data_IF_725165313029
#
_entry.id   IF_725165313029
#
_cell.length_a   1.000
_cell.length_b   1.000
_cell.length_c   1.000
_cell.angle_alpha   90.00
_cell.angle_beta   90.00
_cell.angle_gamma   90.00
#
_symmetry.space_group_name_H-M   'P 1'
#
loop_
_entity.id
_entity.type
_entity.pdbx_description
1 polymer ?
#
# COMPACT_ATOMS: atom_id res chain seq x y z
N UNK A 1 11.36 -15.46 -7.43
CA UNK A 1 10.85 -15.74 -6.64
C UNK A 1 8.85 -15.58 -7.56
N UNK A 2 7.90 -16.56 -7.27
CA UNK A 2 7.50 -16.71 -8.15
C UNK A 2 5.93 -15.88 -7.96
N UNK A 3 5.71 -14.84 -8.73
CA UNK A 3 4.83 -14.07 -9.30
C UNK A 3 3.67 -14.44 -9.84
N UNK A 4 2.56 -13.92 -8.99
CA UNK A 4 1.10 -14.54 -9.65
C UNK A 4 0.38 -13.00 -10.47
N UNK A 5 -0.45 -13.16 -11.38
CA UNK A 5 -1.55 -12.46 -11.45
C UNK A 5 -1.68 -11.38 -11.41
N UNK A 6 -0.61 -10.07 -11.85
CA UNK A 6 -0.98 -8.63 -11.73
C UNK A 6 -0.46 -8.07 -13.29
N UNK A 7 -0.72 -9.01 -14.57
CA UNK A 7 -0.38 -8.49 -15.54
C UNK A 7 -1.08 -6.78 -16.52
N UNK A 8 -1.92 -6.66 -15.66
CA UNK A 8 -3.09 -5.83 -15.91
C UNK A 8 -1.96 -4.39 -14.93
N UNK A 9 -2.02 -4.61 -13.81
CA UNK A 9 -0.94 -3.49 -13.14
C UNK A 9 0.20 -3.63 -13.75
N UNK A 10 0.90 -4.30 -14.20
CA UNK A 10 1.84 -4.31 -14.53
C UNK A 10 2.27 -3.48 -15.65
N UNK A 11 1.30 -4.12 -16.74
CA UNK A 11 1.47 -2.81 -18.19
C UNK A 11 0.78 -1.26 -17.78
N UNK A 12 0.07 -1.20 -17.03
CA UNK A 12 -0.58 0.48 -16.40
C UNK A 12 1.11 1.12 -15.90
N UNK A 13 1.66 0.36 -15.11
CA UNK A 13 3.15 0.78 -14.53
C UNK A 13 4.23 0.93 -15.66
N UNK A 14 4.09 -0.26 -16.89
CA UNK A 14 4.75 0.18 -17.79
C UNK A 14 4.90 1.60 -18.89
N UNK A 15 3.43 1.37 -19.25
CA UNK A 15 2.64 2.50 -20.01
C UNK A 15 3.07 3.82 -19.21
N UNK A 16 2.89 4.04 -18.12
CA UNK A 16 3.38 5.01 -17.17
C UNK A 16 4.41 5.89 -16.99
N UNK A 17 5.25 4.51 -17.04
CA UNK A 17 6.63 5.06 -16.58
C UNK A 17 7.57 5.73 -18.00
N UNK A 18 7.31 4.29 -19.12
CA UNK A 18 7.77 4.71 -20.59
C UNK A 18 6.84 5.54 -21.11
N UNK A 19 5.40 5.36 -21.37
CA UNK A 19 5.22 6.11 -22.82
C UNK A 19 4.54 7.23 -22.20
N UNK A 20 4.03 7.52 -20.97
CA UNK A 20 3.30 8.96 -20.72
C UNK A 20 4.43 9.30 -19.90
N UNK A 21 5.72 8.57 -19.40
CA UNK A 21 6.60 9.69 -18.38
C UNK A 21 6.11 10.16 -17.56
N UNK A 22 5.28 9.73 -16.49
CA UNK A 22 4.80 10.13 -15.46
C UNK A 22 5.76 10.23 -14.52
N UNK A 23 5.98 11.51 -13.38
CA UNK A 23 6.77 12.06 -13.19
C UNK A 23 6.92 11.87 -11.24
N UNK A 24 5.67 10.82 -10.89
CA UNK A 24 5.34 10.19 -9.61
C UNK A 24 4.01 9.52 -10.01
N UNK A 25 4.84 8.16 -9.38
CA UNK A 25 3.35 7.26 -9.47
C UNK A 25 3.74 6.58 -7.95
N UNK A 26 2.28 6.77 -7.37
CA UNK A 26 2.21 5.95 -5.72
C UNK A 26 1.82 4.63 -6.16
N UNK A 27 2.45 3.94 -5.79
CA UNK A 27 1.35 2.06 -5.94
C UNK A 27 1.74 2.18 -4.32
N UNK A 28 0.14 1.67 -4.22
CA UNK A 28 -0.37 1.33 -2.69
C UNK A 28 -1.21 0.63 -3.09
N UNK A 29 -1.50 0.02 -1.59
CA UNK A 29 -2.16 -1.04 -1.10
C UNK A 29 -1.67 -1.51 0.22
N UNK A 30 -2.57 -2.35 0.91
CA UNK A 30 -2.77 -2.77 2.39
C UNK A 30 -1.42 -3.96 2.53
N UNK A 31 -0.49 -4.06 3.30
CA UNK A 31 0.36 -4.55 4.04
C UNK A 31 0.39 -6.25 2.96
N UNK A 32 1.09 -6.48 2.36
CA UNK A 32 1.14 -8.06 1.80
C UNK A 32 0.64 -8.39 0.83
N UNK A 33 0.17 -7.05 -0.01
CA UNK A 33 -0.55 -7.49 -0.63
C UNK A 33 0.01 -7.77 -2.36
N UNK A 34 1.51 -6.99 -2.13
CA UNK A 34 2.62 -7.67 -3.19
C UNK A 34 3.29 -6.17 -3.72
N UNK A 35 3.36 -5.02 -3.36
CA UNK A 35 3.88 -3.81 -3.94
C UNK A 35 5.12 -4.08 -4.32
N UNK A 36 6.28 -4.48 -3.70
CA UNK A 36 7.66 -4.98 -3.82
C UNK A 36 7.69 -5.22 -4.82
N UNK A 37 7.03 -6.77 -4.66
CA UNK A 37 7.26 -7.93 -5.95
C UNK A 37 6.92 -7.27 -7.22
N UNK A 38 5.86 -6.44 -7.10
CA UNK A 38 4.88 -5.76 -8.39
C UNK A 38 6.00 -4.74 -9.49
N UNK A 39 6.94 -3.44 -7.68
CA UNK A 39 7.67 -3.28 -8.39
C UNK A 39 8.74 -3.50 -9.35
N UNK A 40 9.55 -4.63 -8.32
CA UNK A 40 10.52 -5.35 -8.77
C UNK A 40 10.65 -5.92 -9.56
N UNK A 41 9.57 -6.81 -10.28
CA UNK A 41 9.10 -7.79 -11.53
C UNK A 41 9.11 -6.80 -12.35
N UNK A 42 8.53 -5.50 -12.38
CA UNK A 42 7.71 -4.85 -13.28
C UNK A 42 9.04 -3.89 -13.82
N UNK A 43 10.54 -3.81 -13.37
CA UNK A 43 11.78 -2.78 -13.41
C UNK A 43 12.19 -3.85 -13.90
N UNK A 44 12.29 -5.45 -14.00
CA UNK A 44 13.40 -5.82 -15.30
C UNK A 44 13.20 -5.70 -16.83
N UNK A 45 11.62 -5.93 -17.20
CA UNK A 45 11.45 -5.78 -18.46
C UNK A 45 11.84 -4.42 -19.21
N UNK A 46 11.70 -2.93 -17.84
CA UNK A 46 12.12 -1.71 -18.58
C UNK A 46 13.82 -1.40 -18.63
N UNK A 47 14.68 -2.63 -17.52
CA UNK A 47 15.60 -1.95 -17.31
C UNK A 47 16.40 -0.81 -18.22
N UNK A 48 16.47 -1.10 -19.99
CA UNK A 48 16.98 -0.45 -20.62
C UNK A 48 16.59 0.56 -21.12
N UNK A 49 15.24 1.07 -20.67
CA UNK A 49 14.70 2.45 -20.84
C UNK A 49 15.43 3.83 -20.24
N UNK A 50 15.94 3.10 -18.68
CA UNK A 50 16.35 4.34 -18.08
C UNK A 50 17.91 3.94 -17.41
N UNK A 51 18.47 5.14 -17.54
CA UNK A 51 20.11 5.62 -17.51
C UNK A 51 20.51 4.57 -16.07
N UNK A 52 19.54 5.05 -15.12
CA UNK A 52 19.57 4.52 -14.27
C UNK A 52 18.70 4.11 -13.14
N UNK A 53 18.55 3.20 -12.29
CA UNK A 53 17.20 2.96 -10.80
C UNK A 53 17.42 2.69 -9.70
N UNK A 54 17.53 3.26 -9.05
CA UNK A 54 17.60 3.28 -7.66
C UNK A 54 16.51 2.96 -7.07
N UNK A 55 16.83 1.89 -5.60
CA UNK A 55 16.09 0.92 -4.98
C UNK A 55 16.10 1.55 -4.14
N UNK A 56 15.32 2.09 -2.58
CA UNK A 56 15.06 2.43 -1.19
C UNK A 56 14.51 2.25 -0.37
N UNK A 57 14.58 1.41 0.55
CA UNK A 57 13.52 1.31 1.40
C UNK A 57 13.53 2.19 2.57
N UNK A 58 12.45 2.46 3.20
CA UNK A 58 12.25 3.40 3.95
C UNK A 58 11.91 3.19 5.50
N UNK A 59 12.26 1.98 5.65
CA UNK A 59 11.80 0.52 6.67
C UNK A 59 11.97 1.26 7.96
N UNK A 60 13.46 1.44 8.18
CA UNK A 60 14.26 1.98 9.12
C UNK A 60 14.06 3.79 9.51
N UNK A 61 13.28 4.22 8.45
CA UNK A 61 13.33 5.89 8.74
C UNK A 61 14.22 6.62 8.62
N UNK A 62 15.61 6.20 7.00
CA UNK A 62 16.60 7.21 6.60
C UNK A 62 15.84 8.65 6.34
N UNK A 63 16.84 9.65 7.37
CA UNK A 63 16.96 11.07 6.52
C UNK A 63 16.71 11.32 5.21
N UNK A 64 16.12 12.25 4.76
CA UNK A 64 16.14 13.21 3.58
C UNK A 64 17.48 12.79 2.60
N UNK A 65 18.44 12.79 3.62
CA UNK A 65 19.92 13.96 3.70
C UNK A 65 20.13 12.38 3.36
N UNK A 66 20.19 11.31 4.11
CA UNK A 66 20.59 9.97 3.68
C UNK A 66 20.49 9.52 2.20
N UNK A 67 18.73 9.45 1.82
CA UNK A 67 18.76 8.94 0.66
C UNK A 67 19.46 9.46 -0.18
N UNK A 68 19.38 11.18 -0.70
CA UNK A 68 19.65 12.26 -1.88
C UNK A 68 20.92 11.63 -1.60
N UNK A 69 22.08 11.78 -0.57
CA UNK A 69 23.36 11.26 -1.02
C UNK A 69 22.90 9.83 -1.77
N UNK A 70 23.08 9.12 -1.11
CA UNK A 70 22.54 7.70 -1.78
C UNK A 70 22.33 7.26 -3.31
N UNK A 71 21.38 8.49 -3.34
CA UNK A 71 20.88 8.58 -4.95
C UNK A 71 21.70 9.12 -5.93
N UNK A 72 22.78 10.01 -5.29
CA UNK A 72 23.65 10.73 -6.21
C UNK A 72 24.85 10.18 -5.56
N UNK A 73 25.35 9.05 -5.21
CA UNK A 73 26.86 7.90 -4.96
C UNK A 73 26.33 7.34 -6.26
N UNK A 74 25.10 6.96 -6.97
CA UNK A 74 24.74 6.14 -7.84
C UNK A 74 25.69 6.95 -9.29
N UNK A 75 25.68 8.06 -9.56
CA UNK A 75 25.87 9.15 -10.24
C UNK A 75 27.15 9.45 -10.29
N UNK A 76 28.36 8.59 -9.11
CA UNK A 76 29.33 9.38 -8.91
C UNK A 76 30.41 8.78 -8.37
N UNK A 77 31.12 8.07 -9.39
CA UNK A 77 32.72 7.38 -8.74
C UNK A 77 33.91 8.45 -8.82
N UNK A 78 33.49 9.95 -8.76
CA UNK A 78 34.45 10.86 -8.30
C UNK A 78 33.92 12.06 -8.27
N UNK A 79 32.98 12.37 -7.91
CA UNK A 79 32.17 13.66 -7.80
C UNK A 79 32.14 13.72 -5.73
N UNK A 80 32.28 15.14 -5.76
CA UNK A 80 32.19 15.40 -4.33
C UNK A 80 31.06 15.61 -4.07
N UNK A 81 30.11 14.66 -2.90
CA UNK A 81 29.24 14.97 -2.60
C UNK A 81 28.45 16.04 -1.77
N UNK A 82 27.48 16.93 -2.30
CA UNK A 82 27.57 18.62 -1.68
C UNK A 82 27.17 18.09 -0.24
N UNK A 83 27.39 19.41 0.97
CA UNK A 83 27.61 18.70 2.30
C UNK A 83 26.06 19.32 2.59
N UNK A 84 25.46 20.31 2.04
CA UNK A 84 24.14 20.64 2.11
C UNK A 84 22.79 19.73 2.06
N UNK A 85 21.69 19.72 2.12
CA UNK A 85 19.95 19.19 1.72
C UNK A 85 19.77 19.98 0.56
N UNK A 86 19.84 21.11 0.02
CA UNK A 86 19.73 22.16 -0.72
C UNK A 86 20.64 21.75 -1.51
N UNK A 87 22.05 21.92 -1.40
CA UNK A 87 23.07 21.08 -2.51
C UNK A 87 22.40 20.21 -3.41
N UNK A 88 22.45 19.01 -2.50
CA UNK A 88 22.21 17.84 -2.42
C UNK A 88 20.99 17.70 -4.03
N UNK A 89 19.88 18.61 -3.46
CA UNK A 89 17.84 18.67 -4.47
C UNK A 89 18.85 19.02 -5.64
N UNK A 90 19.36 20.23 -5.36
CA UNK A 90 19.89 20.98 -6.60
C UNK A 90 20.72 19.80 -7.80
N UNK A 91 21.50 19.03 -7.20
CA UNK A 91 22.37 18.29 -7.80
C UNK A 91 21.65 17.17 -8.31
N UNK A 92 20.76 17.04 -7.79
CA UNK A 92 19.75 15.46 -7.83
C UNK A 92 18.85 15.74 -9.09
N UNK A 93 18.49 16.97 -9.35
CA UNK A 93 17.61 17.76 -10.05
C UNK A 93 18.18 17.90 -11.36
N UNK A 94 19.84 18.29 -11.15
CA UNK A 94 20.34 17.97 -12.68
C UNK A 94 20.23 17.04 -13.33
N UNK A 95 21.36 16.17 -12.29
CA UNK A 95 20.82 14.15 -12.59
C UNK A 95 19.70 14.60 -13.82
N UNK A 96 18.64 14.12 -12.96
CA UNK A 96 17.30 13.55 -12.94
C UNK A 96 16.61 14.44 -14.43
N UNK A 97 17.58 15.06 -14.90
CA UNK A 97 17.13 16.26 -15.99
C UNK A 97 17.89 15.77 -17.62
N UNK A 98 19.04 15.37 -16.94
CA UNK A 98 20.56 14.79 -17.55
C UNK A 98 20.39 13.33 -18.18
N UNK A 99 19.55 12.64 -17.02
CA UNK A 99 19.11 11.13 -17.06
C UNK A 99 18.29 10.70 -16.91
N UNK A 100 17.45 9.96 -17.53
CA UNK A 100 16.58 9.26 -17.28
C UNK A 100 16.14 8.60 -16.25
N UNK A 101 15.75 8.38 -15.17
CA UNK A 101 16.50 7.35 -13.78
C UNK A 101 14.73 7.24 -13.33
N UNK A 102 14.84 6.24 -12.57
CA UNK A 102 14.03 5.64 -11.95
C UNK A 102 14.23 5.10 -10.44
N UNK A 103 13.62 6.18 -9.71
CA UNK A 103 13.65 5.93 -8.47
C UNK A 103 12.57 5.33 -7.82
N UNK A 104 12.85 3.60 -7.04
CA UNK A 104 11.47 3.52 -6.41
C UNK A 104 11.97 3.65 -4.79
N UNK A 105 10.90 4.46 -3.74
CA UNK A 105 10.94 4.29 -2.52
C UNK A 105 10.01 3.28 -1.79
N UNK A 106 10.63 2.45 -1.20
CA UNK A 106 9.49 1.75 -0.87
C UNK A 106 9.29 2.15 0.91
N UNK A 107 8.36 1.72 1.41
CA UNK A 107 7.98 1.56 2.88
C UNK A 107 7.41 3.39 3.14
N UNK A 108 7.31 4.00 2.27
CA UNK A 108 6.70 5.27 2.56
C UNK A 108 5.82 5.51 3.97
N UNK A 109 5.29 4.73 4.45
CA UNK A 109 4.40 4.92 5.05
C UNK A 109 5.36 4.59 6.86
N UNK A 110 6.10 4.42 6.68
CA UNK A 110 7.15 4.55 7.64
C UNK A 110 7.78 6.25 8.28
N UNK A 111 7.26 7.19 7.05
CA UNK A 111 7.73 8.33 7.24
C UNK A 111 6.69 9.08 8.55
N UNK A 112 5.45 8.44 8.38
CA UNK A 112 4.36 8.81 8.96
C UNK A 112 4.04 8.31 10.42
N UNK A 113 3.49 9.48 11.22
CA UNK A 113 3.81 9.52 13.06
C UNK A 113 2.39 8.01 13.03
N UNK A 114 2.72 7.17 13.81
CA UNK A 114 1.40 6.09 14.64
C UNK A 114 1.14 7.33 15.06
N UNK A 115 -0.45 7.34 15.60
CA UNK A 115 -1.29 7.66 16.53
C UNK A 115 -1.80 8.96 15.81
N UNK A 116 -1.59 9.40 14.84
CA UNK A 116 -1.73 10.39 14.32
C UNK A 116 -2.77 10.47 13.15
N UNK A 117 -3.53 11.58 12.48
CA UNK A 117 -4.11 11.08 10.99
C UNK A 117 -3.43 10.61 10.06
N UNK A 118 -3.62 9.77 9.00
CA UNK A 118 -2.98 9.47 8.07
C UNK A 118 -1.96 10.77 6.93
N UNK A 119 -0.77 10.58 6.77
CA UNK A 119 -0.51 11.58 6.32
C UNK A 119 0.33 12.36 6.81
N UNK A 120 0.24 12.53 8.48
CA UNK A 120 0.76 13.87 9.25
C UNK A 120 2.67 12.95 9.66
N UNK A 121 3.16 13.49 9.43
CA UNK A 121 4.73 13.16 8.85
C UNK A 121 5.43 12.89 10.39
N UNK A 122 5.69 11.95 10.73
CA UNK A 122 7.22 12.38 11.98
C UNK A 122 8.01 13.45 12.19
N UNK A 123 8.27 14.21 13.39
CA UNK A 123 9.24 15.05 13.56
C UNK A 123 10.27 14.52 12.96
N UNK A 124 10.65 15.52 12.53
CA UNK A 124 12.31 15.76 11.16
C UNK A 124 12.02 15.12 9.72
N UNK A 125 10.75 14.50 9.41
CA UNK A 125 10.70 13.63 8.17
C UNK A 125 9.97 14.82 7.21
N UNK A 126 9.65 15.51 7.58
CA UNK A 126 8.27 16.97 6.67
C UNK A 126 8.91 17.52 5.77
N UNK A 127 10.27 17.40 5.72
CA UNK A 127 11.08 17.54 4.58
C UNK A 127 10.98 16.55 3.22
N UNK A 128 10.55 15.36 3.23
CA UNK A 128 9.98 14.28 2.31
C UNK A 128 8.64 14.99 1.48
N UNK A 129 8.06 15.28 2.09
CA UNK A 129 6.94 16.21 1.51
C UNK A 129 6.94 17.26 0.56
N UNK A 130 7.96 18.07 1.05
CA UNK A 130 8.61 19.39 -0.04
C UNK A 130 9.04 18.59 -1.07
N UNK A 131 10.40 17.31 -0.87
CA UNK A 131 10.85 16.42 -2.19
C UNK A 131 9.88 15.74 -2.93
N UNK A 132 9.02 15.12 -2.59
CA UNK A 132 8.21 14.67 -3.39
C UNK A 132 6.95 15.54 -3.98
N UNK A 133 6.84 17.05 -3.76
CA UNK A 133 6.24 17.96 -4.28
C UNK A 133 6.97 18.54 -5.08
N UNK A 134 8.29 18.91 -4.84
CA UNK A 134 9.12 19.15 -6.09
C UNK A 134 9.47 18.27 -7.18
N UNK A 135 9.88 16.77 -6.71
CA UNK A 135 9.67 15.91 -8.07
C UNK A 135 8.33 16.03 -9.00
N UNK A 136 7.48 16.26 -8.34
CA UNK A 136 6.33 16.62 -9.15
C UNK A 136 6.17 17.79 -10.12
N UNK A 137 6.63 18.88 -9.67
CA UNK A 137 6.16 19.98 -10.01
C UNK A 137 7.45 20.38 -11.23
N UNK A 138 8.61 19.91 -10.49
CA UNK A 138 9.85 20.29 -11.60
C UNK A 138 10.37 19.74 -12.63
N UNK A 139 10.63 20.09 -13.91
CA UNK A 139 10.43 19.32 -15.00
C UNK A 139 11.51 18.84 -15.09
N UNK A 140 11.82 16.79 -15.02
CA UNK A 140 12.84 16.24 -15.95
C UNK A 140 12.00 15.51 -16.63
N UNK A 141 12.92 14.69 -16.91
CA UNK A 141 12.59 13.28 -17.72
C UNK A 141 12.50 11.58 -16.67
N UNK A 142 13.31 11.85 -15.17
CA UNK A 142 12.79 11.39 -15.03
C UNK A 142 11.61 10.42 -13.77
N UNK A 143 11.58 9.12 -13.41
CA UNK A 143 9.82 8.96 -12.77
C UNK A 143 10.42 8.55 -11.14
N UNK A 144 9.85 9.04 -10.17
CA UNK A 144 9.56 8.63 -8.96
C UNK A 144 8.78 7.27 -8.53
N UNK A 145 8.77 6.49 -7.75
CA UNK A 145 7.63 5.49 -7.42
C UNK A 145 7.37 5.47 -6.04
N UNK A 146 6.52 5.70 -5.61
CA UNK A 146 6.32 5.73 -3.58
C UNK A 146 5.56 4.31 -3.70
N UNK A 147 6.19 3.59 -3.23
CA UNK A 147 5.48 2.36 -2.58
C UNK A 147 4.88 2.39 -1.10
N UNK A 148 3.43 2.80 -0.98
CA UNK A 148 2.93 2.94 0.17
C UNK A 148 1.86 2.11 0.57
N UNK A 149 1.47 1.60 2.28
CA UNK A 149 0.35 1.19 2.66
C UNK A 149 -0.85 2.57 2.93
N UNK A 150 0.24 3.41 3.07
CA UNK A 150 -0.66 4.87 3.00
C UNK A 150 -0.27 5.88 2.49
N UNK A 151 -1.43 6.49 1.95
CA UNK A 151 -1.26 7.24 0.48
C UNK A 151 -1.08 8.79 1.04
N UNK A 152 0.63 9.30 1.24
CA UNK A 152 0.82 10.44 0.99
C UNK A 152 -0.32 11.72 0.79
N UNK A 153 -0.37 12.78 1.57
CA UNK A 153 -1.55 13.91 1.53
C UNK A 153 -0.81 14.33 0.49
N UNK A 154 0.00 15.12 -0.57
CA UNK A 154 0.48 15.94 -1.19
C UNK A 154 0.71 15.21 -2.57
N UNK A 155 0.42 13.46 -2.44
CA UNK A 155 0.32 12.65 -3.35
C UNK A 155 -1.21 13.33 -3.90
N UNK A 156 -2.27 12.87 -2.96
CA UNK A 156 -3.65 13.04 -3.15
C UNK A 156 -4.01 14.55 -3.34
N UNK A 157 -3.35 15.44 -3.15
CA UNK A 157 -3.38 17.06 -3.76
C UNK A 157 -2.89 16.79 -4.98
N UNK A 158 -1.48 16.77 -5.27
CA UNK A 158 -1.16 16.91 -6.73
C UNK A 158 -1.37 15.92 -7.66
N UNK A 159 -2.31 15.08 -7.43
CA UNK A 159 -3.08 14.41 -8.23
C UNK A 159 -4.23 15.32 -9.13
N UNK A 160 -4.88 15.94 -8.36
CA UNK A 160 -5.53 16.50 -8.97
C UNK A 160 -5.36 17.91 -9.63
N UNK A 161 -4.10 18.09 -9.19
CA UNK A 161 -3.58 19.57 -10.04
C UNK A 161 -2.71 18.96 -11.61
N UNK A 162 -1.99 17.49 -11.47
CA UNK A 162 -1.23 17.63 -12.78
C UNK A 162 -1.32 15.83 -13.21
N UNK A 163 -1.49 16.01 -14.37
CA UNK A 163 -1.51 14.90 -15.24
C UNK A 163 -0.76 13.82 -15.52
N UNK A 164 0.50 14.19 -14.55
CA UNK A 164 1.56 13.66 -14.43
C UNK A 164 1.99 12.41 -13.83
N UNK A 165 0.33 12.55 -12.79
CA UNK A 165 0.89 11.92 -11.28
C UNK A 165 -0.37 10.61 -10.89
N UNK A 166 0.18 9.79 -10.67
CA UNK A 166 -0.56 9.02 -10.40
C UNK A 166 -0.94 7.49 -9.26
N UNK A 167 -1.77 7.13 -8.80
CA UNK A 167 -2.15 6.53 -8.27
C UNK A 167 -2.16 5.46 -8.61
N UNK A 168 -1.79 4.20 -8.14
CA UNK A 168 -2.32 2.69 -8.25
C UNK A 168 -2.75 1.89 -7.22
N UNK A 169 -3.48 1.87 -6.98
CA UNK A 169 -4.13 0.81 -5.70
C UNK A 169 -4.57 -1.05 -5.82
N UNK A 170 -3.23 -1.65 -5.43
CA UNK A 170 -3.48 -3.25 -5.69
C UNK A 170 -4.40 -3.44 -4.64
N UNK A 171 -5.26 -4.26 -5.12
CA UNK A 171 -6.57 -5.17 -4.47
C UNK A 171 -6.02 -6.75 -4.67
N UNK A 172 -6.67 -7.36 -4.35
CA UNK A 172 -7.30 -8.51 -4.87
C UNK A 172 -6.59 -9.10 -6.26
N UNK A 173 -6.07 -10.67 -5.90
CA UNK A 173 -5.50 -11.34 -7.28
C UNK A 173 -6.33 -12.07 -8.23
N UNK A 174 -7.57 -11.82 -7.25
CA UNK A 174 -8.79 -12.64 -8.26
C UNK A 174 -8.29 -14.28 -8.10
N UNK A 175 -8.69 -14.32 -9.22
CA UNK A 175 -8.60 -16.05 -9.91
C UNK A 175 -7.25 -16.16 -9.86
N UNK A 176 -6.27 -15.39 -10.07
CA UNK A 176 -4.68 -15.72 -9.77
C UNK A 176 -3.81 -16.43 -8.44
N UNK A 177 -5.22 -16.49 -7.37
CA UNK A 177 -4.84 -17.01 -6.22
C UNK A 177 -4.78 -18.38 -6.50
N UNK A 178 -5.76 -18.84 -7.27
CA UNK A 178 -5.59 -20.54 -7.14
C UNK A 178 -4.31 -21.11 -7.32
N UNK A 179 -3.52 -20.23 -8.46
CA UNK A 179 -1.91 -20.63 -8.81
C UNK A 179 -0.97 -20.53 -7.20
N UNK A 180 -1.28 -19.46 -5.97
CA UNK A 180 -0.87 -19.68 -4.77
C UNK A 180 -1.10 -20.84 -4.29
N UNK A 181 -2.37 -21.32 -4.38
CA UNK A 181 -2.63 -22.69 -3.46
C UNK A 181 -1.99 -23.79 -4.07
N UNK A 182 -1.69 -23.76 -5.54
CA UNK A 182 -1.57 -24.72 -6.46
C UNK A 182 -0.02 -25.01 -5.88
N UNK A 183 1.04 -24.23 -5.61
CA UNK A 183 2.21 -23.73 -6.29
C UNK A 183 2.43 -24.25 -3.94
N UNK A 184 1.38 -24.46 -3.40
CA UNK A 184 1.44 -24.78 -1.92
C UNK A 184 0.20 -26.45 -1.45
N UNK A 185 0.57 -26.69 -2.81
CA UNK A 185 0.08 -28.45 -3.01
C UNK A 185 -1.33 -28.47 -2.44
N UNK A 186 -2.13 -27.56 -1.96
CA UNK A 186 -3.49 -27.62 -1.21
C UNK A 186 -4.34 -28.70 -2.43
N UNK A 187 -5.39 -29.54 -1.49
CA UNK A 187 -6.25 -30.21 -2.26
C UNK A 187 -7.78 -29.89 -2.13
N UNK A 188 -8.48 -30.55 -3.07
CA UNK A 188 -9.92 -29.86 -3.18
C UNK A 188 -9.82 -28.55 -3.87
N UNK A 189 -9.65 -28.66 -4.94
CA UNK A 189 -9.51 -27.75 -6.35
C UNK A 189 -10.98 -26.69 -5.96
N UNK A 190 -11.98 -27.50 -5.75
CA UNK A 190 -13.34 -27.08 -5.77
C UNK A 190 -13.90 -26.24 -4.99
N UNK A 191 -13.65 -26.72 -3.57
CA UNK A 191 -13.26 -25.23 -2.76
C UNK A 191 -12.12 -23.82 -2.68
N UNK A 192 -11.26 -24.27 -3.80
CA UNK A 192 -10.29 -23.27 -2.97
C UNK A 192 -10.98 -21.91 -3.84
N UNK A 193 -12.19 -21.34 -4.49
CA UNK A 193 -13.05 -20.20 -4.43
C UNK A 193 -13.15 -20.09 -3.08
N UNK A 194 -14.02 -20.64 -2.23
CA UNK A 194 -14.57 -19.93 -1.45
C UNK A 194 -13.26 -19.99 -0.32
N UNK A 195 -12.41 -20.57 -0.01
CA UNK A 195 -10.89 -20.19 0.37
C UNK A 195 -10.42 -18.65 0.17
N UNK A 196 -10.45 -18.59 -1.12
CA UNK A 196 -10.19 -16.94 -1.72
C UNK A 196 -10.83 -16.25 -1.25
N UNK A 197 -12.44 -16.27 -1.70
CA UNK A 197 -13.15 -15.22 -0.65
C UNK A 197 -12.99 -15.46 0.65
N UNK A 198 -13.23 -16.08 1.12
CA UNK A 198 -12.91 -15.84 2.76
C UNK A 198 -11.08 -14.81 2.96
N UNK A 199 -10.15 -14.70 2.74
CA UNK A 199 -9.45 -14.09 2.56
C UNK A 199 -8.81 -13.66 1.45
N UNK A 200 -10.11 -12.54 0.95
CA UNK A 200 -10.27 -11.81 -0.78
C UNK A 200 -9.66 -11.65 -1.54
N UNK A 201 -8.30 -13.43 -1.87
CA UNK A 201 -7.39 -13.77 -2.64
C UNK A 201 -6.27 -12.62 -2.46
N UNK A 202 -5.80 -12.22 -1.17
CA UNK A 202 -4.56 -11.37 -0.39
C UNK A 202 -3.69 -12.06 -0.21
N UNK A 203 -2.83 -12.19 -0.95
CA UNK A 203 -1.95 -12.68 -1.67
C UNK A 203 -0.72 -13.23 0.02
N UNK A 204 0.05 -13.03 0.74
CA UNK A 204 0.28 -12.82 1.79
C UNK A 204 -0.75 -14.28 2.53
N UNK A 205 -2.19 -13.62 2.94
CA UNK A 205 -2.90 -13.75 3.74
C UNK A 205 -2.70 -15.58 3.26
N UNK A 206 -3.21 -16.04 1.90
CA UNK A 206 -3.14 -17.25 1.13
C UNK A 206 -2.21 -17.84 1.57
N UNK A 207 -1.14 -17.28 1.33
CA UNK A 207 0.13 -17.93 1.26
C UNK A 207 0.63 -18.78 2.60
N UNK A 208 0.00 -17.51 3.78
CA UNK A 208 0.22 -18.33 5.35
C UNK A 208 -0.73 -19.01 5.95
N UNK A 209 -2.04 -18.78 4.88
CA UNK A 209 -3.15 -20.07 5.57
C UNK A 209 -2.78 -21.22 4.46
N UNK A 210 -2.54 -21.12 3.30
CA UNK A 210 -2.35 -22.10 2.80
C UNK A 210 -0.91 -23.17 3.49
N UNK A 211 0.21 -22.90 4.17
CA UNK A 211 0.82 -23.17 4.84
C UNK A 211 0.32 -23.70 6.16
N UNK A 212 -0.41 -23.38 6.86
CA UNK A 212 -1.29 -23.99 7.68
C UNK A 212 -2.04 -24.99 7.59
N UNK A 213 -2.89 -24.91 6.20
CA UNK A 213 -3.58 -26.07 6.02
C UNK A 213 -2.82 -27.30 5.56
N UNK A 214 -1.37 -26.97 5.29
CA UNK A 214 -0.34 -28.43 4.73
C UNK A 214 -0.16 -28.61 6.27
N UNK A 215 0.01 -27.96 6.89
CA UNK A 215 1.12 -28.44 8.08
C UNK A 215 -0.11 -28.83 9.09
N UNK A 216 -1.33 -28.54 9.32
CA UNK A 216 -2.15 -29.57 10.27
C UNK A 216 -3.90 -29.99 9.69
N UNK A 217 -3.77 -29.66 7.91
CA UNK A 217 -5.17 -29.96 7.01
C UNK A 217 -4.58 -31.38 6.53
N UNK A 218 -2.90 -31.84 6.48
CA UNK A 218 -2.62 -32.28 5.23
C UNK A 218 -2.60 -32.02 3.96
N UNK A 219 -3.05 -30.77 3.38
CA UNK A 219 -3.97 -29.99 2.12
C UNK A 219 -4.59 -29.95 2.33
N UNK A 220 -5.80 -30.93 3.47
CA UNK A 220 -6.89 -30.61 3.00
C UNK A 220 -7.98 -29.40 3.03
N UNK A 221 -8.41 -28.94 2.26
CA UNK A 221 -9.59 -27.56 1.88
C UNK A 221 -10.61 -27.66 2.80
N UNK A 222 -11.36 -28.59 2.38
CA UNK A 222 -12.80 -29.18 2.90
C UNK A 222 -12.42 -28.73 4.33
N UNK A 223 -11.72 -29.61 5.16
CA UNK A 223 -11.77 -29.94 6.59
C UNK A 223 -11.81 -28.80 7.23
N UNK A 224 -10.42 -27.82 6.25
CA UNK A 224 -10.38 -26.38 7.31
C UNK A 224 -11.71 -25.83 7.29
N UNK A 225 -12.27 -25.45 5.67
CA UNK A 225 -13.41 -24.45 5.69
C UNK A 225 -14.74 -25.12 7.09
N UNK A 226 -14.79 -26.25 7.37
CA UNK A 226 -15.51 -26.57 8.39
C UNK A 226 -15.42 -25.69 9.63
N UNK A 227 -13.45 -25.20 9.95
CA UNK A 227 -13.52 -24.35 10.99
C UNK A 227 -14.38 -23.12 11.19
N UNK A 228 -15.24 -22.85 12.04
CA UNK A 228 -15.89 -21.96 12.44
C UNK A 228 -15.53 -20.84 14.07
N UNK A 229 -15.22 -19.51 14.09
CA UNK A 229 -14.81 -18.82 13.19
C UNK A 229 -13.99 -18.80 12.21
N UNK A 230 -13.34 -18.14 10.86
CA UNK A 230 -12.54 -18.69 10.10
C UNK A 230 -11.05 -18.16 11.07
N UNK A 231 -9.93 -18.93 10.78
CA UNK A 231 -8.67 -19.32 11.20
C UNK A 231 -7.65 -18.37 10.75
N UNK A 232 -7.21 -16.95 11.28
CA UNK A 232 -6.40 -16.26 11.37
C UNK A 232 -5.18 -16.69 10.97
N UNK A 233 -4.41 -17.06 10.74
CA UNK A 233 -2.91 -17.56 11.02
C UNK A 233 -2.47 -16.41 11.71
N UNK A 234 -1.22 -16.56 13.41
CA UNK A 234 -0.61 -15.66 13.71
C UNK A 234 0.31 -14.67 13.30
N UNK A 235 0.64 -15.42 12.44
CA UNK A 235 1.92 -14.02 11.56
C UNK A 235 0.46 -13.37 10.71
N UNK A 236 -0.62 -13.79 10.44
CA UNK A 236 -1.17 -12.82 9.74
C UNK A 236 -1.72 -12.13 10.54
N UNK A 237 -2.57 -12.26 11.80
CA UNK A 237 -2.63 -11.17 13.12
C UNK A 237 -1.77 -10.14 13.14
N UNK A 238 -0.55 -10.58 13.84
CA UNK A 238 0.45 -9.80 13.75
C UNK A 238 0.61 -8.37 12.99
N UNK A 239 0.75 -8.82 11.77
CA UNK A 239 0.30 -7.89 10.20
C UNK A 239 -0.96 -6.47 10.31
N UNK A 240 -1.59 -7.26 10.62
CA UNK A 240 -3.06 -6.51 10.74
C UNK A 240 -2.80 -5.75 12.13
N UNK A 241 -2.71 -6.45 12.68
CA UNK A 241 -2.43 -5.43 14.48
C UNK A 241 -1.40 -4.07 14.59
N UNK A 242 -0.51 -4.95 13.80
CA UNK A 242 0.62 -3.86 13.31
C UNK A 242 0.31 -2.16 12.60
N UNK A 243 -0.59 -2.55 11.72
CA UNK A 243 -1.06 -1.32 10.45
C UNK A 243 -2.59 -0.64 11.60
N UNK A 244 -2.58 -1.34 12.63
CA UNK A 244 -4.33 -0.63 13.39
C UNK A 244 -3.38 0.27 14.25
N UNK A 245 -2.36 -0.30 15.10
CA UNK A 245 -1.60 0.14 16.37
C UNK A 245 -1.23 1.80 16.05
N UNK A 246 -1.39 2.01 14.27
CA UNK A 246 -0.79 3.30 13.89
C UNK A 246 -2.21 4.15 13.86
N UNK A 247 -3.95 3.90 14.22
CA UNK A 247 -4.86 4.49 14.08
C UNK A 247 -5.00 5.31 15.31
N UNK A 248 -5.50 6.41 15.06
CA UNK A 248 -6.05 7.02 16.39
C UNK A 248 -7.24 6.50 16.92
N UNK A 249 -7.21 7.21 18.10
CA UNK A 249 -8.73 6.51 18.88
C UNK A 249 -10.09 6.33 17.74
N UNK A 250 -10.17 7.65 17.25
CA UNK A 250 -11.05 8.07 16.14
C UNK A 250 -11.25 7.28 15.17
N UNK A 251 -10.25 7.06 14.45
CA UNK A 251 -10.03 6.06 13.56
C UNK A 251 -10.50 4.80 14.26
N UNK A 252 -10.17 4.08 14.90
CA UNK A 252 -10.29 3.14 15.88
C UNK A 252 -11.99 3.26 15.94
N UNK A 253 -12.51 3.74 16.56
CA UNK A 253 -14.00 3.93 16.33
C UNK A 253 -14.63 3.54 15.11
N UNK A 254 -14.27 4.29 14.54
CA UNK A 254 -15.23 4.36 12.94
C UNK A 254 -15.10 2.95 12.77
N UNK A 255 -13.60 2.04 12.26
CA UNK A 255 -13.30 0.99 11.82
C UNK A 255 -14.17 -0.16 12.49
N UNK A 256 -14.16 -0.15 14.13
CA UNK A 256 -15.18 -0.90 14.67
C UNK A 256 -16.33 -0.63 14.80
N UNK A 257 -16.83 0.57 14.32
CA UNK A 257 -18.45 0.65 14.08
C UNK A 257 -18.47 -0.09 12.98
N UNK A 258 -17.94 0.14 11.48
CA UNK A 258 -18.22 -0.91 10.11
C UNK A 258 -17.33 -2.13 10.48
N UNK A 259 -16.96 -2.38 11.21
CA UNK A 259 -16.67 -4.19 11.76
C UNK A 259 -17.67 -4.90 12.53
N UNK A 260 -18.82 -4.27 12.89
CA UNK A 260 -19.54 -4.76 13.83
C UNK A 260 -21.35 -5.22 12.98
N UNK A 261 -20.68 -4.47 11.49
CA UNK A 261 -22.26 -4.27 11.20
C UNK A 261 -21.96 -5.00 9.65
N UNK A 262 -23.30 -5.65 9.11
CA UNK A 262 -22.80 -6.84 8.40
C UNK A 262 -23.12 -6.33 6.72
N UNK A 263 -23.98 -5.17 6.78
CA UNK A 263 -24.19 -4.72 5.84
C UNK A 263 -23.22 -3.31 5.95
N UNK A 264 -22.62 -2.68 4.23
CA UNK A 264 -22.42 -2.07 4.43
C UNK A 264 -22.88 -0.45 4.67
N UNK A 265 -22.44 1.04 5.38
CA UNK A 265 -22.92 2.02 5.31
C UNK A 265 -22.79 3.30 4.84
N UNK A 266 -24.11 4.07 5.23
CA UNK A 266 -23.54 5.54 4.62
C UNK A 266 -23.10 6.45 5.60
N UNK A 267 -22.81 7.94 5.15
CA UNK A 267 -22.18 8.67 5.96
C UNK A 267 -23.19 8.86 7.45
N UNK A 268 -24.16 8.82 7.13
CA UNK A 268 -25.54 9.58 8.13
C UNK A 268 -25.25 7.89 9.17
N UNK A 269 -25.61 6.78 8.79
CA UNK A 269 -25.52 5.67 9.46
C UNK A 269 -24.40 5.21 10.20
N UNK A 270 -23.10 5.58 9.48
CA UNK A 270 -21.71 5.88 10.75
C UNK A 270 -22.00 6.97 11.70
N UNK A 271 -21.94 7.75 11.48
CA UNK A 271 -22.29 8.70 12.34
C UNK A 271 -23.20 8.97 13.10
N UNK A 272 -24.54 8.35 13.14
CA UNK A 272 -25.30 8.15 13.86
C UNK A 272 -24.67 7.55 15.30
N UNK A 273 -23.98 5.78 14.73
CA UNK A 273 -22.83 5.15 16.19
C UNK A 273 -21.88 5.82 16.69
N UNK A 274 -21.56 7.12 16.24
CA UNK A 274 -20.06 7.41 16.67
C UNK A 274 -20.47 8.94 17.35
N UNK A 275 -21.49 9.66 16.71
CA UNK A 275 -21.75 10.44 17.04
C UNK A 275 -21.45 11.79 17.56
N UNK A 276 -20.40 12.32 16.70
CA UNK A 276 -19.32 13.29 16.35
C UNK A 276 -19.82 14.12 15.47
N UNK A 277 -19.01 15.74 15.64
CA UNK A 277 -19.68 16.63 14.59
C UNK A 277 -18.90 15.80 13.51
N UNK A 278 -19.90 16.92 12.69
CA UNK A 278 -19.54 16.11 11.20
C UNK A 278 -18.11 16.54 10.49
N UNK A 279 -17.51 17.82 10.59
CA UNK A 279 -16.23 18.21 10.31
C UNK A 279 -15.37 16.85 10.93
N UNK A 280 -15.31 16.64 12.12
CA UNK A 280 -14.27 15.91 13.03
C UNK A 280 -14.74 14.09 12.15
N UNK A 281 -15.97 13.83 12.13
CA UNK A 281 -16.07 12.95 11.76
C UNK A 281 -15.48 11.93 10.86
N UNK A 282 -15.60 13.37 9.26
CA UNK A 282 -15.01 13.39 7.99
C UNK A 282 -13.69 13.30 7.79
N UNK A 283 -12.82 13.86 9.28
CA UNK A 283 -11.17 13.67 9.38
C UNK A 283 -10.84 12.42 9.32
N UNK A 284 -11.65 11.80 10.59
CA UNK A 284 -11.45 10.25 10.56
C UNK A 284 -11.78 9.67 9.31
N UNK A 285 -12.70 9.56 8.33
CA UNK A 285 -13.48 8.76 7.41
C UNK A 285 -11.96 8.79 6.23
N UNK A 286 -11.78 10.17 5.85
CA UNK A 286 -10.43 10.92 5.67
C UNK A 286 -9.36 9.81 5.34
N UNK A 287 -8.68 10.54 6.65
CA UNK A 287 -7.92 9.15 7.05
C UNK A 287 -7.62 7.73 7.18
N UNK A 288 -8.98 7.13 7.45
CA UNK A 288 -8.88 6.08 6.87
C UNK A 288 -8.74 5.43 5.29
N UNK A 289 -9.58 6.77 4.72
CA UNK A 289 -9.44 6.42 3.50
C UNK A 289 -8.26 6.53 2.53
N UNK A 290 -7.10 7.00 3.40
CA UNK A 290 -5.85 7.08 2.74
C UNK A 290 -5.42 6.00 3.38
N UNK A 291 -5.43 5.63 4.55
CA UNK A 291 -4.86 4.16 5.04
C UNK A 291 -5.31 3.16 4.03
N UNK A 292 -6.19 3.42 3.33
CA UNK A 292 -7.22 2.30 1.87
C UNK A 292 -8.15 1.04 3.00
N UNK A 293 -8.15 1.61 4.39
CA UNK A 293 -9.17 0.41 5.17
C UNK A 293 -10.03 0.15 4.96
N UNK A 294 -11.05 1.74 3.96
CA UNK A 294 -12.25 1.74 3.42
C UNK A 294 -12.51 1.19 2.27
N UNK A 295 -13.23 -0.31 1.59
CA UNK A 295 -13.82 -0.24 0.66
C UNK A 295 -14.90 0.64 0.21
N UNK A 296 -15.47 1.01 -0.41
CA UNK A 296 -16.55 1.80 -1.36
C UNK A 296 -17.54 1.74 -2.71
N UNK A 297 -18.56 1.55 -2.68
CA UNK A 297 -19.35 1.38 -3.41
C UNK A 297 -20.85 2.53 -3.37
N UNK A 298 -21.59 2.68 -4.82
CA UNK A 298 -22.50 3.40 -4.81
C UNK A 298 -23.68 2.45 -4.92
N UNK A 299 -24.24 2.61 -4.37
CA UNK A 299 -25.95 1.81 -4.30
C UNK A 299 -27.10 2.55 -4.58
N UNK A 300 -27.96 3.05 -5.51
CA UNK A 300 -29.15 4.31 -5.78
C UNK A 300 -28.44 5.11 -5.64
N UNK A 301 -27.76 5.73 -6.21
CA UNK A 301 -26.74 6.89 -6.22
C UNK A 301 -26.47 7.42 -4.59
N UNK A 302 -26.36 6.70 -3.37
CA UNK A 302 -25.86 7.06 -2.15
C UNK A 302 -24.50 5.97 -2.26
N UNK A 303 -23.74 6.94 -1.14
CA UNK A 303 -22.32 6.09 -1.25
C UNK A 303 -22.04 5.33 0.08
N UNK A 304 -22.11 4.04 -0.25
CA UNK A 304 -21.81 3.40 1.09
C UNK A 304 -19.97 2.70 1.52
N UNK A 305 -19.49 2.79 2.51
CA UNK A 305 -18.68 2.21 3.14
C UNK A 305 -18.57 0.77 3.49
N UNK A 306 -17.79 0.54 3.68
CA UNK A 306 -17.79 -0.82 4.31
C UNK A 306 -15.89 -1.34 4.55
N UNK A 307 -15.10 -1.96 5.39
CA UNK A 307 -14.12 -2.83 5.47
C UNK A 307 -13.76 -3.74 4.69
N UNK A 308 -12.63 -3.82 4.21
CA UNK A 308 -12.14 -5.31 3.78
C UNK A 308 -12.65 -6.82 4.72
N UNK A 309 -13.64 -7.84 4.17
CA UNK A 309 -13.69 -9.03 5.02
C UNK A 309 -12.50 -9.47 5.90
N UNK A 310 -11.38 -9.27 5.92
CA UNK A 310 -10.25 -9.80 6.74
C UNK A 310 -9.95 -9.27 7.77
N UNK A 311 -9.87 -7.45 7.55
CA UNK A 311 -10.11 -6.67 8.53
C UNK A 311 -11.08 -6.64 9.11
N UNK A 312 -12.35 -6.98 8.87
CA UNK A 312 -13.75 -6.68 9.75
C UNK A 312 -13.27 -8.23 10.56
N UNK A 313 -12.92 -9.53 10.09
CA UNK A 313 -13.03 -10.59 10.74
C UNK A 313 -11.89 -10.41 11.43
N UNK A 314 -10.75 -9.67 11.11
CA UNK A 314 -9.55 -10.24 12.41
C UNK A 314 -10.45 -9.09 13.72
N UNK A 315 -10.57 -7.70 13.37
CA UNK A 315 -11.50 -6.71 14.27
C UNK A 315 -12.78 -7.36 15.09
N UNK A 316 -13.64 -8.11 14.60
CA UNK A 316 -14.92 -8.89 15.50
C UNK A 316 -14.07 -9.92 16.50
N UNK A 317 -13.13 -10.55 16.14
CA UNK A 317 -12.96 -12.04 16.44
C UNK A 317 -11.39 -11.88 17.71
N UNK A 318 -10.85 -10.69 17.41
CA UNK A 318 -9.50 -10.50 17.76
C UNK A 318 -9.24 -9.25 18.78
N UNK A 319 -10.15 -8.27 18.45
CA UNK A 319 -9.80 -7.17 19.45
C UNK A 319 -10.78 -7.09 20.10
N UNK A 320 -11.94 -7.88 20.21
CA UNK A 320 -13.34 -7.39 20.80
C UNK A 320 -12.96 -8.19 22.36
N UNK A 321 -11.94 -8.87 22.31
CA UNK A 321 -11.77 -9.91 23.35
C UNK A 321 -10.68 -9.18 24.67
N UNK A 322 -10.17 -7.84 24.78
CA UNK A 322 -9.93 -7.30 25.83
C UNK A 322 -10.57 -5.56 25.99
#
# INVERSE_FOLDING_TARGET
MTFYGRQEEENCLQEWMIKKSYRLIALLGISGVGKTSLALHCVEPIKSEFHTIIYRSLRFCPSLEEILTHCLEVFSESSIIPPTLDAKLTQLFKYLRQYRCLIILDDVQMLFAPQELAGCYQAGYENYRLFFKQIAEVSHQSCLMLLSSEKPREVAELELEHDTIFSLVLGSLGQASKQILRDQKLRDETEWNELIKRYEGHPLGLKLTAALIQEFFGGCVSEFLQCSPPILCEPLQFRLYQQLERLTTLEMKIINTLAHEDQPLNLSAINHNIQLSYPEFLKGLQSLNLRLFLKKFEQNNIKLFTLDPLLRHFLKHTISSE
#
